data_IF_167437103260
#
_entry.id   IF_167437103260
#
_cell.length_a   1.000
_cell.length_b   1.000
_cell.length_c   1.000
_cell.angle_alpha   90.00
_cell.angle_beta   90.00
_cell.angle_gamma   90.00
#
_symmetry.space_group_name_H-M   'P 1'
#
loop_
_entity.id
_entity.type
_entity.pdbx_description
1 polymer ?
#
# COMPACT_ATOMS: atom_id res chain seq x y z
N UNK A 1 -32.58 -1.01 -17.90
CA UNK A 1 -32.68 -1.01 -16.30
C UNK A 1 -31.06 -0.50 -16.09
N UNK A 2 -30.57 0.77 -15.52
CA UNK A 2 -29.27 0.74 -14.50
C UNK A 2 -28.73 -0.32 -13.79
N UNK A 3 -28.04 -1.06 -13.25
CA UNK A 3 -28.00 -1.70 -12.22
C UNK A 3 -27.37 -0.79 -11.15
N UNK A 4 -27.93 -1.06 -10.12
CA UNK A 4 -27.87 -0.41 -8.61
C UNK A 4 -26.61 -1.22 -8.32
N UNK A 5 -25.37 -1.29 -7.76
CA UNK A 5 -24.71 -1.51 -6.62
C UNK A 5 -25.12 -1.37 -5.26
N UNK A 6 -24.97 -2.13 -4.67
CA UNK A 6 -24.89 -2.08 -2.88
C UNK A 6 -24.18 -1.05 -2.41
N UNK A 7 -22.55 -1.09 -3.10
CA UNK A 7 -21.66 -0.29 -2.65
C UNK A 7 -20.66 -0.58 -3.88
N UNK A 8 -20.19 0.73 -3.69
CA UNK A 8 -19.03 1.51 -4.80
C UNK A 8 -17.85 1.53 -4.02
N UNK A 9 -16.68 0.72 -3.99
CA UNK A 9 -15.21 1.09 -3.55
C UNK A 9 -14.63 1.83 -4.52
N UNK A 10 -13.96 2.97 -4.56
CA UNK A 10 -13.40 3.75 -5.19
C UNK A 10 -11.84 3.82 -4.27
N UNK A 11 -10.93 3.35 -5.56
CA UNK A 11 -9.55 2.64 -5.24
C UNK A 11 -9.29 1.12 -4.94
N UNK A 12 -8.61 0.13 -5.58
CA UNK A 12 -8.28 -1.02 -5.90
C UNK A 12 -7.35 -1.07 -4.97
N UNK A 13 -6.64 -0.57 -4.18
CA UNK A 13 -5.46 -1.19 -2.78
C UNK A 13 -5.85 -1.90 -2.02
N UNK A 14 -5.56 -2.55 -0.97
CA UNK A 14 -5.54 -3.46 -0.27
C UNK A 14 -6.72 -3.26 0.70
N UNK A 15 -6.94 -1.51 1.25
CA UNK A 15 -8.05 -1.39 2.01
C UNK A 15 -9.38 -1.29 1.20
N UNK A 16 -9.10 -0.80 0.05
CA UNK A 16 -10.38 -0.76 -0.66
C UNK A 16 -10.75 -2.85 -1.02
N UNK A 17 -10.03 -3.45 -1.35
CA UNK A 17 -10.42 -4.68 -1.58
C UNK A 17 -10.62 -5.69 -0.37
N UNK A 18 -10.32 -5.19 0.97
CA UNK A 18 -10.83 -5.68 1.97
C UNK A 18 -12.21 -5.44 2.54
N UNK A 19 -12.39 -3.88 2.04
CA UNK A 19 -13.46 -4.02 2.28
C UNK A 19 -14.83 -4.12 1.29
N UNK A 20 -14.57 -4.63 -0.37
CA UNK A 20 -15.24 -4.65 -0.95
C UNK A 20 -15.16 -6.51 -0.58
N UNK A 21 -14.18 -6.94 -0.55
CA UNK A 21 -14.75 -8.48 0.04
C UNK A 21 -15.34 -8.77 1.66
N UNK A 22 -15.37 -7.81 2.44
CA UNK A 22 -16.36 -8.01 3.40
C UNK A 22 -17.52 -7.85 3.32
N UNK A 23 -17.92 -6.84 1.92
CA UNK A 23 -19.15 -6.90 1.66
C UNK A 23 -19.98 -7.46 0.98
N UNK A 24 -18.91 -7.91 -0.06
CA UNK A 24 -19.65 -9.05 -0.88
C UNK A 24 -19.53 -10.66 0.16
N UNK A 25 -18.66 -11.14 0.67
CA UNK A 25 -18.72 -12.18 1.72
C UNK A 25 -20.14 -12.01 2.69
N UNK A 26 -20.31 -10.34 2.70
CA UNK A 26 -21.98 -10.82 3.74
C UNK A 26 -23.19 -10.57 2.88
N UNK A 27 -23.07 -10.91 0.96
CA UNK A 27 -24.41 -11.17 0.32
C UNK A 27 -24.63 -9.87 -0.10
N UNK A 28 -23.96 -8.70 -0.62
CA UNK A 28 -24.04 -7.25 -0.81
C UNK A 28 -23.42 -7.47 -2.55
N UNK A 29 -24.07 -7.07 -3.20
CA UNK A 29 -23.40 -6.42 -4.65
C UNK A 29 -22.27 -5.28 -4.73
N UNK A 30 -21.05 -5.38 -5.00
CA UNK A 30 -19.63 -4.49 -4.51
C UNK A 30 -19.38 -4.42 -5.89
N UNK A 31 -18.66 -2.99 -6.65
CA UNK A 31 -17.89 -2.58 -7.64
C UNK A 31 -16.50 -2.06 -7.15
N UNK A 32 -15.93 -2.40 -6.93
CA UNK A 32 -14.01 -1.76 -6.80
C UNK A 32 -13.76 -1.17 -8.19
N UNK A 33 -13.50 0.32 -8.27
CA UNK A 33 -13.15 1.30 -9.20
C UNK A 33 -11.83 1.56 -9.10
N UNK A 34 -11.12 0.95 -9.45
CA UNK A 34 -9.45 1.27 -10.22
C UNK A 34 -9.15 2.14 -11.21
N UNK A 35 -8.87 3.03 -11.51
CA UNK A 35 -8.14 3.83 -12.60
C UNK A 35 -6.65 3.26 -13.01
N UNK A 36 -6.06 2.43 -12.42
CA UNK A 36 -4.51 2.07 -12.85
C UNK A 36 -4.99 0.87 -13.79
N UNK A 37 -4.36 0.41 -14.68
CA UNK A 37 -3.97 -0.61 -15.86
C UNK A 37 -4.02 -1.83 -14.99
N UNK A 38 -3.77 -2.36 -13.82
CA UNK A 38 -4.17 -3.66 -12.66
C UNK A 38 -3.94 -3.07 -11.39
N UNK A 39 -4.93 -4.29 -10.81
CA UNK A 39 -4.55 -3.66 -9.41
C UNK A 39 -2.91 -4.02 -8.82
N UNK A 40 -2.37 -3.51 -8.07
CA UNK A 40 -1.54 -3.11 -7.04
C UNK A 40 -0.19 -2.50 -7.96
N UNK A 41 -0.23 -1.90 -8.89
CA UNK A 41 0.56 -1.07 -9.90
C UNK A 41 0.29 0.09 -10.08
N UNK A 42 1.56 1.00 -10.02
CA UNK A 42 2.88 1.23 -9.52
C UNK A 42 2.69 1.03 -7.85
N UNK A 43 3.78 -0.15 -7.87
CA UNK A 43 4.05 -0.58 -6.08
C UNK A 43 4.82 1.09 -5.52
N UNK A 44 4.37 1.20 -4.62
CA UNK A 44 4.89 2.75 -3.42
C UNK A 44 5.03 2.26 -2.05
N UNK A 45 5.32 0.91 -1.65
CA UNK A 45 5.36 0.89 -0.56
C UNK A 45 6.70 0.28 -0.35
N UNK A 46 7.04 0.40 1.45
CA UNK A 46 8.41 -0.64 1.35
C UNK A 46 8.01 -1.72 2.10
N UNK A 47 6.46 -2.06 1.64
CA UNK A 47 6.56 -3.53 2.27
C UNK A 47 6.43 -4.41 3.69
N UNK A 48 6.78 -3.64 4.43
CA UNK A 48 7.41 -3.89 6.18
C UNK A 48 5.66 -4.28 6.64
N UNK A 49 5.31 -5.40 6.83
CA UNK A 49 4.65 -5.80 7.94
C UNK A 49 4.23 -6.92 9.07
N UNK A 50 3.41 -6.54 9.43
CA UNK A 50 3.62 -7.55 10.62
C UNK A 50 2.71 -9.15 9.96
N UNK A 51 3.26 -10.16 10.12
CA UNK A 51 2.80 -11.73 9.95
C UNK A 51 1.23 -11.80 10.47
N UNK A 52 1.48 -11.48 11.79
CA UNK A 52 0.42 -11.70 12.94
C UNK A 52 -0.70 -10.56 12.17
N UNK A 53 -0.80 -9.39 11.88
CA UNK A 53 -1.95 -8.29 11.14
C UNK A 53 -1.85 -9.10 10.00
N UNK A 54 -1.65 -9.11 9.20
CA UNK A 54 -2.02 -10.45 7.74
C UNK A 54 -2.85 -11.19 8.20
N UNK A 55 -2.88 -12.43 9.32
CA UNK A 55 -3.21 -13.44 9.78
C UNK A 55 -5.00 -13.19 10.04
N UNK A 56 -4.71 -11.83 11.00
CA UNK A 56 -5.94 -10.90 11.65
C UNK A 56 -7.18 -10.28 10.79
N UNK A 57 -6.35 -10.18 9.02
CA UNK A 57 -7.14 -9.99 8.52
C UNK A 57 -7.74 -10.94 7.06
N UNK A 58 -7.31 -12.15 7.54
CA UNK A 58 -7.14 -13.27 6.61
C UNK A 58 -6.70 -13.35 5.44
N UNK A 59 -5.46 -12.74 5.89
CA UNK A 59 -4.27 -13.10 4.63
C UNK A 59 -3.30 -14.41 4.76
N UNK A 60 -3.16 -15.23 4.52
CA UNK A 60 -1.76 -15.86 4.07
C UNK A 60 -1.15 -15.54 3.04
N UNK A 61 0.30 -14.88 3.62
CA UNK A 61 1.04 -14.49 2.28
C UNK A 61 1.58 -15.64 1.32
N UNK A 62 1.16 -15.28 0.22
CA UNK A 62 1.77 -16.67 -1.11
C UNK A 62 3.28 -16.69 -1.15
N UNK A 63 4.11 -17.31 -1.40
CA UNK A 63 5.16 -17.68 -2.27
C UNK A 63 5.55 -16.55 -2.76
N UNK A 64 4.30 -15.93 -3.65
CA UNK A 64 4.94 -14.52 -4.60
C UNK A 64 4.45 -13.46 -3.75
N UNK A 65 4.14 -13.21 -3.02
CA UNK A 65 3.66 -12.22 -1.74
C UNK A 65 4.93 -11.65 -0.60
N UNK A 66 5.80 -12.89 -0.71
CA UNK A 66 6.68 -12.90 0.70
C UNK A 66 7.50 -12.69 -0.24
N UNK A 67 8.04 -12.21 0.69
CA UNK A 67 10.07 -11.79 0.10
C UNK A 67 10.74 -12.19 1.15
N UNK A 68 10.80 -11.12 2.51
CA UNK A 68 11.98 -11.23 2.68
C UNK A 68 11.47 -11.49 4.34
N UNK A 69 11.97 -11.99 5.56
CA UNK A 69 12.06 -12.13 6.97
C UNK A 69 12.89 -10.91 7.67
N UNK A 70 12.49 -10.05 8.72
CA UNK A 70 12.98 -9.39 9.39
C UNK A 70 13.41 -9.90 10.53
N UNK A 71 14.72 -10.07 10.92
CA UNK A 71 15.23 -10.37 12.23
C UNK A 71 15.39 -9.38 13.08
N UNK A 72 16.04 -7.67 12.64
CA UNK A 72 16.21 -6.70 13.44
C UNK A 72 16.09 -5.40 12.51
N UNK A 73 16.22 -4.59 13.31
CA UNK A 73 16.07 -2.60 12.67
C UNK A 73 17.11 -2.05 13.47
N UNK A 74 17.84 -1.66 12.87
CA UNK A 74 19.03 -0.79 13.01
C UNK A 74 18.69 0.56 12.70
N UNK A 75 18.88 1.70 13.92
CA UNK A 75 18.42 3.17 13.92
C UNK A 75 19.88 3.52 13.97
N UNK A 76 19.80 4.28 13.38
CA UNK A 76 21.56 5.56 13.24
C UNK A 76 20.72 6.69 13.29
N UNK A 77 21.78 7.56 14.62
CA UNK A 77 21.63 8.80 14.26
C UNK A 77 22.57 9.84 13.87
N UNK A 78 22.86 10.85 13.24
CA UNK A 78 23.54 11.90 12.59
C UNK A 78 25.18 11.62 13.12
N UNK A 79 24.99 11.37 13.94
CA UNK A 79 26.37 11.20 15.14
C UNK A 79 27.31 9.57 14.67
N UNK A 80 26.25 9.21 14.22
CA UNK A 80 26.96 7.47 14.31
C UNK A 80 26.57 6.54 15.12
N UNK A 81 25.99 7.14 16.08
CA UNK A 81 24.81 6.44 17.43
C UNK A 81 24.58 5.19 16.66
N UNK A 82 24.32 3.72 17.29
CA UNK A 82 23.57 3.26 16.08
C UNK A 82 22.57 2.77 17.83
N UNK A 83 21.27 1.72 17.61
CA UNK A 83 20.40 1.11 18.17
C UNK A 83 19.71 0.32 17.86
N UNK A 84 20.09 -1.28 17.97
CA UNK A 84 19.51 -1.84 17.25
C UNK A 84 18.22 -3.05 18.07
N UNK A 85 17.00 -3.26 17.37
CA UNK A 85 15.57 -3.57 17.91
C UNK A 85 15.87 -4.76 17.32
N UNK A 86 15.20 -5.70 18.19
CA UNK A 86 15.22 -7.52 17.97
C UNK A 86 13.81 -7.45 17.47
N UNK A 87 13.39 -8.22 16.04
CA UNK A 87 11.94 -8.36 15.99
C UNK A 87 11.05 -9.55 16.26
N UNK A 88 11.94 -10.62 17.07
CA UNK A 88 11.53 -11.68 17.54
C UNK A 88 10.23 -12.31 18.05
N UNK A 89 9.74 -11.03 18.46
CA UNK A 89 8.46 -11.47 19.01
C UNK A 89 7.08 -11.04 17.99
N UNK A 90 7.35 -10.03 17.01
CA UNK A 90 6.78 -8.96 15.89
C UNK A 90 6.40 -9.92 14.57
N UNK A 91 7.12 -11.29 14.48
CA UNK A 91 6.83 -11.54 12.93
C UNK A 91 7.10 -10.18 11.92
N UNK A 92 8.19 -9.56 11.63
CA UNK A 92 8.01 -8.64 10.71
C UNK A 92 8.38 -9.18 9.29
N UNK A 93 7.43 -9.04 8.49
CA UNK A 93 8.37 -9.46 7.07
C UNK A 93 8.21 -7.90 6.10
N UNK A 94 8.80 -8.78 4.71
CA UNK A 94 8.81 -7.81 3.64
C UNK A 94 7.99 -8.36 2.77
N UNK A 95 7.15 -7.71 2.33
CA UNK A 95 6.41 -8.53 1.45
C UNK A 95 6.42 -7.66 -0.15
N UNK A 96 5.75 -7.85 -1.54
CA UNK A 96 5.41 -7.68 -2.55
C UNK A 96 4.29 -7.10 -2.57
N UNK A 97 4.24 -5.22 -1.95
CA UNK A 97 2.84 -5.09 -1.75
C UNK A 97 2.24 -5.52 -3.44
N UNK A 98 2.66 -5.59 -4.81
CA UNK A 98 1.37 -5.43 -5.80
C UNK A 98 0.97 -7.49 -5.72
N UNK A 99 2.00 -7.98 -5.67
CA UNK A 99 1.42 -8.83 -5.19
C UNK A 99 0.19 -9.76 -3.81
N UNK A 100 0.36 -8.91 -3.08
CA UNK A 100 -0.33 -8.40 -1.72
C UNK A 100 -1.85 -8.33 -2.37
N UNK A 101 -1.87 -6.88 -3.06
CA UNK A 101 -2.82 -6.37 -3.25
C UNK A 101 -3.60 -7.43 -4.83
N UNK A 102 -3.31 -7.96 -5.79
CA UNK A 102 -3.62 -8.99 -6.21
C UNK A 102 -3.76 -9.99 -5.49
N UNK A 103 -3.50 -10.39 -4.58
CA UNK A 103 -4.10 -11.91 -3.49
C UNK A 103 -5.29 -11.59 -2.86
N UNK A 104 -5.53 -9.88 -2.26
CA UNK A 104 -6.55 -9.68 -2.04
C UNK A 104 -7.69 -9.57 -3.04
N UNK A 105 -7.18 -8.95 -4.34
CA UNK A 105 -8.28 -8.78 -5.34
C UNK A 105 -8.49 -10.13 -5.93
N UNK A 106 -8.00 -11.24 -5.75
CA UNK A 106 -8.75 -12.75 -5.70
C UNK A 106 -9.50 -12.75 -4.91
N UNK A 107 -9.32 -12.91 -3.59
CA UNK A 107 -10.40 -12.56 -1.83
C UNK A 107 -11.40 -12.27 -2.58
N UNK A 108 -11.84 -10.76 -2.62
CA UNK A 108 -12.41 -10.25 -3.14
C UNK A 108 -13.50 -10.64 -3.96
N UNK A 109 -12.47 -10.85 -5.34
CA UNK A 109 -13.44 -11.80 -6.24
C UNK A 109 -14.41 -12.90 -5.77
N UNK A 110 -13.90 -13.97 -5.63
CA UNK A 110 -13.62 -15.26 -5.12
C UNK A 110 -15.07 -15.39 -4.06
N UNK A 111 -15.04 -14.36 -3.39
CA UNK A 111 -16.37 -13.49 -2.48
C UNK A 111 -17.92 -13.07 -3.00
N UNK A 112 -17.23 -12.67 -4.51
CA UNK A 112 -18.67 -11.94 -5.49
C UNK A 112 -18.51 -10.52 -5.74
N UNK A 113 -17.39 -9.79 -5.17
CA UNK A 113 -17.05 -8.68 -5.43
C UNK A 113 -17.05 -8.86 -7.44
N UNK A 114 -17.05 -7.31 -7.87
CA UNK A 114 -16.41 -7.00 -8.95
C UNK A 114 -15.29 -6.11 -8.95
N UNK A 115 -14.23 -6.03 -9.50
CA UNK A 115 -13.07 -5.31 -9.74
C UNK A 115 -13.20 -4.67 -11.29
N UNK A 116 -13.07 -2.93 -11.74
CA UNK A 116 -13.01 -2.75 -12.90
C UNK A 116 -11.92 -1.58 -12.90
N UNK A 117 -10.64 -2.26 -13.92
CA UNK A 117 -9.78 -1.15 -13.80
C UNK A 117 -9.51 -0.53 -14.72
N UNK A 118 -8.73 0.52 -14.99
CA UNK A 118 -8.76 1.85 -15.76
C UNK A 118 -10.38 2.09 -15.88
N UNK A 119 -10.84 2.76 -14.67
CA UNK A 119 -12.20 3.26 -13.97
C UNK A 119 -11.25 4.51 -13.22
N UNK A 120 -11.24 5.73 -13.25
CA UNK A 120 -11.06 6.84 -12.36
C UNK A 120 -12.53 7.08 -12.24
N UNK A 121 -12.71 7.04 -11.08
CA UNK A 121 -13.67 8.04 -10.20
C UNK A 121 -13.45 9.78 -10.38
N UNK A 122 -14.39 10.37 -11.08
CA UNK A 122 -15.12 11.78 -11.40
C UNK A 122 -15.15 12.70 -10.06
N UNK A 123 -17.09 11.99 -9.99
CA UNK A 123 -17.53 12.98 -9.17
C UNK A 123 -18.79 11.87 -8.64
N UNK A 124 -19.27 12.39 -7.23
CA UNK A 124 -20.34 11.53 -6.54
C UNK A 124 -21.66 12.78 -6.65
N UNK A 125 -22.86 12.41 -7.18
CA UNK A 125 -23.83 13.15 -7.08
C UNK A 125 -25.06 12.27 -6.41
N UNK A 126 -25.54 12.71 -5.17
CA UNK A 126 -26.29 11.36 -4.60
C UNK A 126 -26.16 9.99 -4.47
N UNK A 127 -26.72 9.25 -5.12
CA UNK A 127 -26.19 7.85 -5.48
C UNK A 127 -26.03 7.54 -6.64
N UNK A 128 -25.41 8.17 -7.81
CA UNK A 128 -24.85 8.33 -8.66
C UNK A 128 -23.43 8.97 -8.87
N UNK A 129 -22.68 7.66 -8.77
CA UNK A 129 -21.23 7.92 -9.14
C UNK A 129 -20.62 8.51 -11.03
N UNK A 130 -19.78 9.56 -11.29
CA UNK A 130 -19.40 9.32 -12.76
C UNK A 130 -17.99 8.95 -13.04
N UNK A 131 -17.93 8.42 -13.90
CA UNK A 131 -16.54 7.44 -13.47
C UNK A 131 -16.05 7.61 -15.54
N UNK A 132 -14.43 7.61 -15.83
CA UNK A 132 -14.57 7.46 -17.27
C UNK A 132 -15.01 6.83 -18.12
N UNK A 133 -15.78 5.29 -17.69
CA UNK A 133 -16.19 4.69 -18.54
C UNK A 133 -17.78 4.63 -18.18
N UNK A 134 -18.30 5.97 -17.57
CA UNK A 134 -19.93 5.96 -17.78
C UNK A 134 -20.52 6.51 -16.18
N UNK A 135 -21.62 6.15 -15.83
CA UNK A 135 -22.30 6.44 -14.96
C UNK A 135 -22.79 5.15 -14.43
N UNK A 136 -22.41 5.15 -12.72
CA UNK A 136 -22.57 3.46 -12.24
C UNK A 136 -23.71 4.51 -10.64
N UNK A 137 -24.90 4.04 -10.89
CA UNK A 137 -25.49 4.04 -9.44
C UNK A 137 -25.08 2.83 -8.23
N UNK A 138 -25.28 3.56 -7.27
CA UNK A 138 -25.21 2.94 -5.50
C UNK A 138 -25.52 3.17 -4.88
N UNK A 139 -25.78 2.62 -3.63
CA UNK A 139 -26.68 2.53 -2.39
C UNK A 139 -25.42 3.65 -1.42
N UNK A 140 -24.58 2.84 -1.23
CA UNK A 140 -23.16 3.48 -0.60
C UNK A 140 -22.04 3.62 -1.37
N UNK A 141 -21.09 4.42 -0.92
CA UNK A 141 -19.60 4.71 -2.30
C UNK A 141 -18.97 4.77 -0.47
N UNK A 142 -17.66 4.07 -0.81
CA UNK A 142 -16.84 3.82 -0.53
C UNK A 142 -15.61 4.18 -0.64
N UNK A 143 -14.96 4.99 0.05
CA UNK A 143 -13.56 5.73 -0.34
C UNK A 143 -12.50 5.28 0.00
N UNK A 144 -11.44 4.89 -0.75
CA UNK A 144 -10.72 4.09 -0.74
C UNK A 144 -8.85 5.09 -1.48
N UNK A 145 -9.39 5.80 -1.87
CA UNK A 145 -8.22 6.34 -3.32
C UNK A 145 -7.18 6.83 -1.96
N UNK A 146 -7.02 6.92 -0.65
CA UNK A 146 -5.72 7.10 0.14
C UNK A 146 -5.54 9.09 0.44
N UNK A 147 -4.49 8.88 -0.18
CA UNK A 147 -3.78 10.28 -0.04
C UNK A 147 -3.70 11.09 -1.63
N UNK A 148 -4.41 10.68 -2.47
CA UNK A 148 -4.87 11.03 -3.90
C UNK A 148 -5.84 12.22 -3.10
N UNK A 149 -6.46 11.96 -2.52
CA UNK A 149 -7.85 12.63 -2.05
C UNK A 149 -7.63 13.91 -1.23
N UNK A 150 -6.66 14.06 -0.53
CA UNK A 150 -6.01 14.96 0.02
C UNK A 150 -5.29 15.52 -0.14
N UNK A 151 -4.66 15.46 -1.39
CA UNK A 151 -2.78 16.45 -1.70
C UNK A 151 -3.74 17.63 -2.15
N UNK A 152 -4.75 17.07 -2.94
CA UNK A 152 -5.60 18.65 -3.77
C UNK A 152 -5.51 19.83 -2.58
N UNK A 153 -6.44 19.26 -1.58
CA UNK A 153 -6.69 19.97 -0.44
C UNK A 153 -5.77 20.90 0.60
N UNK A 154 -5.20 20.18 0.87
CA UNK A 154 -4.02 20.72 1.66
C UNK A 154 -2.66 19.92 1.70
N UNK A 155 -1.62 21.01 1.72
CA UNK A 155 0.17 20.20 1.30
C UNK A 155 0.67 20.46 2.55
N UNK A 156 -0.19 21.35 3.42
CA UNK A 156 1.11 20.96 5.08
C UNK A 156 0.55 19.42 5.14
N UNK A 157 1.61 19.40 5.69
CA UNK A 157 2.03 17.64 6.50
C UNK A 157 2.64 16.57 5.42
N UNK A 158 2.02 16.77 4.10
CA UNK A 158 2.39 16.27 2.88
C UNK A 158 3.99 16.39 3.59
N UNK A 159 4.86 14.36 3.34
CA UNK A 159 6.28 14.33 2.92
C UNK A 159 6.11 13.94 1.94
N UNK A 160 7.10 14.09 1.19
CA UNK A 160 7.58 13.53 -0.36
C UNK A 160 8.84 12.41 0.02
N UNK A 161 8.37 11.16 -1.24
CA UNK A 161 8.95 10.25 -0.47
C UNK A 161 9.62 10.04 -2.27
N UNK A 162 10.43 9.46 -1.70
CA UNK A 162 11.28 8.44 -3.16
C UNK A 162 11.95 7.32 -2.20
N UNK A 163 11.44 6.17 -3.69
CA UNK A 163 12.31 4.80 -3.09
C UNK A 163 12.78 4.36 -4.82
N UNK A 164 13.62 3.51 -4.26
CA UNK A 164 14.08 2.66 -5.27
C UNK A 164 14.36 1.07 -5.16
N UNK A 165 14.49 0.41 -6.20
CA UNK A 165 14.94 -0.88 -5.99
C UNK A 165 16.03 -0.87 -6.01
N UNK A 166 16.72 -1.57 -5.32
CA UNK A 166 18.27 -1.57 -5.56
C UNK A 166 19.37 -3.46 -5.26
N UNK A 167 19.98 -3.46 -6.32
CA UNK A 167 20.62 -4.87 -6.11
C UNK A 167 22.30 -4.56 -6.20
N UNK A 168 22.58 -4.83 -4.31
CA UNK A 168 23.62 -4.23 -4.26
C UNK A 168 24.35 -5.93 -3.05
N UNK A 169 25.74 -6.11 -2.92
CA UNK A 169 25.95 -7.43 -1.89
C UNK A 169 26.15 -6.54 -0.10
N UNK A 170 26.03 -4.89 -0.39
CA UNK A 170 25.45 -4.88 0.90
C UNK A 170 24.53 -4.52 1.61
N UNK A 171 23.71 -4.92 1.09
CA UNK A 171 21.95 -4.97 1.85
C UNK A 171 22.61 -6.56 2.68
N UNK A 172 22.01 -6.19 3.65
CA UNK A 172 21.80 -7.17 4.77
C UNK A 172 20.67 -8.20 4.52
N UNK A 173 20.40 -9.13 4.64
CA UNK A 173 18.95 -10.21 4.60
C UNK A 173 18.47 -9.86 6.46
N UNK A 174 17.53 -9.69 6.30
CA UNK A 174 16.87 -9.60 8.10
C UNK A 174 17.10 -8.75 8.48
N UNK A 175 17.94 -7.66 7.91
CA UNK A 175 18.13 -6.64 8.53
C UNK A 175 17.58 -5.15 7.97
N UNK A 176 16.74 -4.22 8.95
CA UNK A 176 16.11 -2.68 7.91
C UNK A 176 16.91 -2.24 9.23
N UNK A 177 17.86 -1.14 8.09
CA UNK A 177 17.89 0.46 8.37
C UNK A 177 17.46 1.51 8.18
N UNK A 178 17.32 2.05 9.50
CA UNK A 178 16.70 3.41 9.62
C UNK A 178 17.68 4.67 9.94
N UNK A 179 17.84 5.63 8.90
CA UNK A 179 18.59 6.62 9.70
C UNK A 179 17.81 7.70 9.65
N UNK A 180 18.05 8.42 10.90
CA UNK A 180 17.67 9.78 11.18
C UNK A 180 18.84 10.90 10.88
N UNK A 181 18.30 11.92 10.69
CA UNK A 181 19.03 13.43 10.15
C UNK A 181 18.08 14.36 9.76
N UNK A 182 17.47 15.10 10.59
CA UNK A 182 16.67 16.42 10.38
C UNK A 182 17.25 17.42 9.76
N UNK A 183 18.49 17.03 9.16
CA UNK A 183 19.06 18.65 8.15
C UNK A 183 18.79 17.69 7.22
N UNK A 184 19.01 16.34 6.24
CA UNK A 184 19.02 15.76 5.54
C UNK A 184 17.77 15.40 5.23
N UNK A 185 17.22 15.45 6.17
CA UNK A 185 15.57 14.14 6.28
C UNK A 185 14.76 15.26 6.89
N UNK A 186 14.36 16.38 6.20
CA UNK A 186 13.41 17.04 7.82
C UNK A 186 11.83 16.64 7.57
N UNK A 187 11.92 15.78 9.13
CA UNK A 187 10.36 15.88 9.72
C UNK A 187 10.13 13.75 9.71
N UNK A 188 10.96 13.13 8.77
CA UNK A 188 10.97 11.72 8.62
C UNK A 188 12.91 10.94 8.95
N UNK A 189 13.07 10.07 7.87
CA UNK A 189 14.18 9.40 7.64
C UNK A 189 13.94 8.91 6.57
N UNK A 190 15.38 8.13 6.46
CA UNK A 190 16.12 7.37 5.18
C UNK A 190 16.18 5.82 5.42
N UNK A 191 15.98 5.18 4.72
CA UNK A 191 15.72 3.55 4.87
C UNK A 191 16.73 2.65 4.12
N UNK A 192 16.88 1.32 4.70
CA UNK A 192 17.02 0.15 3.83
C UNK A 192 16.26 -0.76 3.89
N UNK A 193 15.78 -1.36 3.22
CA UNK A 193 14.66 -2.57 3.86
C UNK A 193 15.21 -4.16 2.32
N UNK A 194 15.60 -4.93 3.36
CA UNK A 194 15.75 -5.83 2.51
C UNK A 194 14.68 -6.74 1.52
N UNK A 195 14.73 -6.94 0.61
CA UNK A 195 13.43 -8.03 -0.18
C UNK A 195 14.19 -9.26 -0.60
N UNK A 196 15.21 -9.31 -0.18
CA UNK A 196 15.80 -10.64 -0.45
C UNK A 196 17.93 -10.78 -1.01
N UNK A 197 18.02 -11.58 -1.30
CA UNK A 197 19.61 -11.79 -1.20
C UNK A 197 20.21 -10.29 -2.03
N UNK A 198 20.84 -9.75 -1.74
CA UNK A 198 21.56 -9.10 -2.38
C UNK A 198 20.38 -7.63 -2.99
N UNK A 199 18.77 -7.40 -2.74
CA UNK A 199 17.86 -6.88 -3.28
C UNK A 199 17.47 -6.15 -2.06
N UNK A 200 17.20 -4.80 -2.08
CA UNK A 200 16.13 -4.11 -1.15
C UNK A 200 15.64 -2.77 -1.93
N UNK A 201 15.07 -1.97 -0.79
CA UNK A 201 14.46 -1.11 -1.13
C UNK A 201 15.08 -0.23 -0.51
N UNK A 202 15.50 0.99 -0.76
CA UNK A 202 16.59 2.22 -0.37
C UNK A 202 15.33 3.38 -0.64
N UNK A 203 14.74 4.37 0.55
CA UNK A 203 14.08 5.30 0.48
C UNK A 203 14.59 6.21 1.21
N UNK A 204 13.95 7.59 0.94
CA UNK A 204 14.01 8.76 1.93
C UNK A 204 12.60 9.47 1.85
N UNK A 205 12.36 10.02 2.79
CA UNK A 205 11.21 10.86 2.76
C UNK A 205 11.99 11.84 3.53
N UNK A 206 11.10 12.99 3.59
CA UNK A 206 10.60 14.23 4.10
C UNK A 206 10.24 15.99 3.63
N UNK A 207 10.47 16.62 4.26
CA UNK A 207 9.77 18.20 3.87
C UNK A 207 11.02 18.59 3.02
N UNK A 208 10.15 19.12 1.78
CA UNK A 208 11.24 20.03 0.97
C UNK A 208 12.08 19.14 0.28
N UNK A 209 12.57 17.49 0.82
CA UNK A 209 13.28 16.67 -0.47
C UNK A 209 12.39 17.08 -1.57
N UNK A 210 13.45 16.93 -2.46
CA UNK A 210 13.75 17.03 -4.04
C UNK A 210 13.74 15.28 -4.37
N UNK A 211 12.32 15.06 -5.03
CA UNK A 211 12.50 13.58 -5.81
C UNK A 211 12.90 13.39 -7.08
N UNK A 212 13.02 14.84 -7.70
CA UNK A 212 13.30 14.24 -9.33
C UNK A 212 15.14 14.66 -9.94
N UNK A 213 15.84 14.61 -8.79
CA UNK A 213 17.13 15.53 -9.24
C UNK A 213 18.34 13.72 -8.28
#
# INVERSE_FOLDING_TARGET
>A
QTYMYDAVVVGGSISGLLAAREIAKNGHSVLVLEEGFEVGSPEHCGGLVSENALKELGIDPSPKTFDSKIECAKIFSPKGKEITINSKKQKIIVINRRELDKQAARQARDNGAEISVKTSFQEKTNNLIRTSNGNIECKFFVDCRGVSRLANKDRDGILLTAQYEVYADWIKEGQVEVYFDQEKYPGFFAWIIPSGKGVGKVGVSGKGINTLG
#
